data_IF_427474182605
#
_entry.id   IF_427474182605
#
_cell.length_a   1.000
_cell.length_b   1.000
_cell.length_c   1.000
_cell.angle_alpha   90.00
_cell.angle_beta   90.00
_cell.angle_gamma   90.00
#
_symmetry.space_group_name_H-M   'P 1'
#
loop_
_entity.id
_entity.type
_entity.pdbx_description
1 polymer ?
#
# COMPACT_ATOMS: atom_id res chain seq x y z
N UNK A 1 -20.76 1.02 -17.50
CA UNK A 1 -19.28 1.76 -17.62
C UNK A 1 -19.42 2.45 -16.54
N UNK A 2 -18.62 2.81 -15.60
CA UNK A 2 -18.28 3.44 -14.87
C UNK A 2 -17.68 4.77 -15.74
N UNK A 3 -17.25 5.99 -14.77
CA UNK A 3 -16.41 7.20 -15.07
C UNK A 3 -14.79 6.81 -15.66
N UNK A 4 -14.71 5.59 -16.23
CA UNK A 4 -13.33 4.96 -16.48
C UNK A 4 -13.51 3.93 -17.61
N UNK A 5 -15.03 4.06 -18.03
CA UNK A 5 -14.88 3.22 -19.17
C UNK A 5 -15.12 1.57 -19.12
N UNK A 6 -14.84 1.28 -17.74
CA UNK A 6 -14.45 -0.34 -17.49
C UNK A 6 -16.04 -0.65 -17.15
N UNK A 7 -15.82 -2.05 -17.37
CA UNK A 7 -17.02 -2.17 -17.85
C UNK A 7 -16.94 -4.07 -16.64
N UNK A 8 -16.23 -4.29 -16.38
CA UNK A 8 -16.02 -5.41 -15.98
C UNK A 8 -15.04 -5.44 -14.67
N UNK A 9 -15.67 -5.63 -13.65
CA UNK A 9 -14.66 -4.83 -12.15
C UNK A 9 -14.04 -6.00 -11.89
N UNK A 10 -13.97 -7.15 -12.71
CA UNK A 10 -12.71 -7.90 -12.72
C UNK A 10 -11.92 -8.19 -13.30
N UNK A 11 -11.57 -6.81 -14.25
CA UNK A 11 -10.90 -6.24 -15.49
C UNK A 11 -9.71 -5.78 -14.89
N UNK A 12 -8.55 -6.47 -15.13
CA UNK A 12 -6.96 -5.61 -15.07
C UNK A 12 -6.94 -4.44 -16.58
N UNK A 13 -7.29 -3.21 -16.64
CA UNK A 13 -7.33 -2.77 -17.80
C UNK A 13 -6.20 -1.98 -17.99
N UNK A 14 -5.67 -1.74 -16.80
CA UNK A 14 -4.28 -0.68 -17.01
C UNK A 14 -2.87 -1.86 -16.90
N UNK A 15 -2.68 -3.22 -16.27
CA UNK A 15 -2.16 -4.14 -16.45
C UNK A 15 -1.00 -3.89 -15.50
N UNK A 16 -1.84 -3.36 -13.87
CA UNK A 16 -0.82 -3.28 -12.93
C UNK A 16 -0.97 -4.32 -11.84
N UNK A 17 -1.62 -5.30 -12.27
CA UNK A 17 -2.23 -6.59 -11.79
C UNK A 17 -3.21 -6.86 -10.16
N UNK A 18 -3.94 -5.30 -10.39
CA UNK A 18 -5.17 -5.12 -9.78
C UNK A 18 -6.53 -5.39 -10.26
N UNK A 19 -7.35 -5.67 -10.20
CA UNK A 19 -8.71 -5.70 -10.65
C UNK A 19 -9.53 -4.55 -9.98
N UNK A 20 -10.20 -3.69 -11.21
CA UNK A 20 -10.59 -2.33 -11.27
C UNK A 20 -11.75 -2.11 -9.38
N UNK A 21 -12.24 -3.38 -9.03
CA UNK A 21 -12.77 -3.27 -7.65
C UNK A 21 -11.97 -3.48 -6.69
N UNK A 22 -10.94 -3.81 -6.83
CA UNK A 22 -9.92 -3.38 -5.86
C UNK A 22 -9.07 -1.86 -5.65
N UNK A 23 -9.03 -1.52 -7.15
CA UNK A 23 -8.74 -0.19 -7.53
C UNK A 23 -9.43 0.67 -6.89
N UNK A 24 -11.21 0.75 -6.68
CA UNK A 24 -11.86 1.32 -6.24
C UNK A 24 -12.22 1.40 -4.47
N UNK A 25 -11.83 0.47 -4.30
CA UNK A 25 -11.79 0.03 -2.55
C UNK A 25 -10.60 0.63 -2.19
N UNK A 26 -9.67 0.78 -3.26
CA UNK A 26 -7.82 1.46 -2.71
C UNK A 26 -8.40 3.18 -2.90
N UNK A 27 -9.53 3.87 -4.06
CA UNK A 27 -9.57 4.95 -4.17
C UNK A 27 -8.81 5.17 -5.81
N UNK A 28 -7.62 4.43 -5.99
CA UNK A 28 -6.58 4.47 -7.01
C UNK A 28 -7.76 4.30 -8.56
N UNK A 29 -7.14 4.68 -9.44
CA UNK A 29 -7.87 5.28 -10.99
C UNK A 29 -7.39 3.78 -11.73
N UNK A 30 -8.19 2.77 -11.81
CA UNK A 30 -8.09 1.70 -12.79
C UNK A 30 -7.73 1.62 -14.51
N UNK A 31 -7.60 2.89 -14.85
CA UNK A 31 -6.83 2.84 -16.56
C UNK A 31 -5.85 3.88 -15.93
N UNK A 32 -4.93 3.85 -15.03
CA UNK A 32 -3.57 4.59 -14.63
C UNK A 32 -2.94 3.43 -13.82
N UNK A 33 -1.75 2.61 -14.62
CA UNK A 33 -0.82 2.19 -14.63
C UNK A 33 -0.13 2.56 -13.19
N UNK A 34 -0.06 3.51 -13.13
CA UNK A 34 0.87 4.32 -12.23
C UNK A 34 0.07 4.52 -11.04
N UNK A 35 -1.58 4.92 -10.79
CA UNK A 35 -2.41 5.02 -9.70
C UNK A 35 -2.98 3.48 -8.93
N UNK A 36 -2.02 3.47 -8.10
CA UNK A 36 -1.49 1.77 -7.39
C UNK A 36 -1.21 1.66 -6.06
N UNK A 37 -2.08 0.96 -4.90
CA UNK A 37 -1.91 1.04 -3.94
C UNK A 37 -0.66 0.06 -3.54
N UNK A 38 0.67 0.30 -3.70
CA UNK A 38 1.91 -0.76 -3.33
C UNK A 38 2.83 0.09 -2.12
N UNK A 39 3.84 -0.26 -2.24
CA UNK A 39 5.05 0.15 -1.72
C UNK A 39 5.67 1.00 -2.50
N UNK A 40 5.91 1.70 -2.53
CA UNK A 40 6.37 2.66 -3.70
C UNK A 40 8.41 3.12 -2.91
N UNK A 41 8.48 3.04 -2.13
CA UNK A 41 9.83 3.25 -1.79
C UNK A 41 9.78 2.48 -0.32
N UNK A 42 11.19 1.74 -0.27
CA UNK A 42 11.49 0.88 0.97
C UNK A 42 13.06 1.53 1.30
N UNK A 43 13.21 1.74 2.59
CA UNK A 43 14.44 2.09 2.46
C UNK A 43 15.04 2.39 4.11
N UNK A 44 16.23 1.55 4.39
CA UNK A 44 16.88 1.71 5.67
C UNK A 44 17.73 3.08 5.55
N UNK A 45 17.72 3.73 6.97
CA UNK A 45 18.43 4.79 7.36
C UNK A 45 19.32 4.31 8.90
N UNK A 46 20.25 3.27 8.52
CA UNK A 46 21.26 2.49 9.65
C UNK A 46 21.52 3.93 10.40
N UNK A 47 21.79 4.81 10.41
CA UNK A 47 22.66 5.79 10.78
C UNK A 47 21.68 6.59 11.56
N UNK A 48 20.09 6.63 11.33
CA UNK A 48 19.31 6.67 12.45
C UNK A 48 18.74 5.63 13.15
N UNK A 49 18.70 4.45 12.95
CA UNK A 49 18.09 2.81 13.34
C UNK A 49 16.44 2.89 12.67
N UNK A 50 16.52 3.61 11.92
CA UNK A 50 15.30 3.65 11.12
C UNK A 50 14.90 2.25 9.77
N UNK A 51 13.77 1.98 9.50
CA UNK A 51 13.04 1.59 8.19
C UNK A 51 11.94 2.55 7.89
N UNK A 52 12.21 3.06 6.30
CA UNK A 52 10.83 4.13 5.93
C UNK A 52 10.44 3.08 4.80
N UNK A 53 9.05 3.08 5.23
CA UNK A 53 8.43 2.55 3.75
C UNK A 53 7.64 3.79 3.15
N UNK A 54 6.93 4.15 2.18
CA UNK A 54 5.98 4.92 1.23
C UNK A 54 5.10 3.82 0.34
N UNK A 55 4.37 4.88 0.29
CA UNK A 55 2.72 4.60 -0.49
C UNK A 55 2.20 5.07 -1.16
N UNK A 56 1.23 5.11 -2.51
CA UNK A 56 0.84 6.53 -2.79
C UNK A 56 -0.58 6.96 -1.94
N UNK A 57 -0.72 7.66 -1.76
CA UNK A 57 -1.87 8.05 -0.88
C UNK A 57 -3.15 8.19 -1.94
N UNK A 58 -4.40 8.47 -0.91
CA UNK A 58 -5.53 9.09 -1.41
C UNK A 58 -6.33 9.72 -0.69
N UNK A 59 -6.96 10.60 -0.45
CA UNK A 59 -7.48 11.83 -0.18
C UNK A 59 -8.58 10.79 0.21
N UNK A 60 -9.40 11.09 1.87
CA UNK A 60 -10.77 10.32 2.24
C UNK A 60 -10.56 9.01 2.12
N UNK A 61 -9.43 7.97 2.55
CA UNK A 61 -8.82 6.74 2.56
C UNK A 61 -8.09 6.82 3.72
N UNK A 62 -8.16 5.59 4.38
CA UNK A 62 -7.42 5.41 5.81
C UNK A 62 -6.47 4.33 5.92
N UNK A 63 -5.45 4.16 6.18
CA UNK A 63 -4.19 3.11 5.60
C UNK A 63 -3.92 2.20 7.16
N UNK A 64 -3.76 1.11 7.30
CA UNK A 64 -3.04 0.44 8.29
C UNK A 64 -1.65 -0.43 7.63
N UNK A 65 -0.63 -0.29 8.49
CA UNK A 65 0.09 -0.97 8.79
C UNK A 65 0.84 -2.23 8.79
N UNK A 66 1.08 -3.34 8.39
CA UNK A 66 1.43 -4.66 9.05
C UNK A 66 3.10 -5.25 8.84
N UNK A 67 3.57 -6.05 9.72
CA UNK A 67 4.67 -6.62 9.53
C UNK A 67 4.57 -8.00 9.95
N UNK A 68 5.85 -8.78 9.29
CA UNK A 68 6.04 -10.48 9.64
C UNK A 68 7.40 -10.10 9.50
N UNK A 69 7.62 -11.52 10.13
CA UNK A 69 9.30 -11.65 10.33
C UNK A 69 9.56 -12.67 9.27
N UNK A 70 8.39 -13.77 8.71
CA UNK A 70 8.65 -14.51 7.19
C UNK A 70 6.74 -14.90 6.81
N UNK A 71 7.30 -14.81 5.19
CA UNK A 71 5.71 -15.01 4.86
C UNK A 71 5.05 -16.30 4.70
N UNK A 72 6.10 -17.10 5.55
CA UNK A 72 5.39 -18.68 5.21
C UNK A 72 4.08 -19.14 6.54
N UNK A 73 4.18 -18.11 7.71
CA UNK A 73 3.76 -18.40 8.51
C UNK A 73 2.18 -17.62 8.38
N UNK A 74 2.44 -16.46 7.66
CA UNK A 74 1.52 -15.92 7.06
C UNK A 74 0.82 -15.23 8.31
N UNK A 75 1.76 -14.91 9.23
CA UNK A 75 1.11 -13.97 10.92
C UNK A 75 1.80 -12.44 10.87
N UNK A 76 0.94 -11.77 10.37
CA UNK A 76 1.12 -10.44 10.44
C UNK A 76 0.98 -9.82 11.46
N UNK A 77 1.61 -8.65 12.65
CA UNK A 77 1.64 -8.03 13.62
C UNK A 77 1.40 -6.55 12.68
N UNK A 78 0.47 -6.17 13.72
CA UNK A 78 -0.10 -4.53 12.94
C UNK A 78 0.62 -3.52 13.79
N UNK A 79 1.01 -2.62 13.00
CA UNK A 79 2.18 -1.50 13.36
C UNK A 79 1.46 -0.39 13.66
N UNK A 80 0.43 0.03 12.69
CA UNK A 80 -0.20 1.13 13.09
C UNK A 80 -1.91 0.68 12.44
N UNK A 81 -2.51 1.77 12.67
CA UNK A 81 -4.12 1.69 11.99
C UNK A 81 -4.17 3.59 11.79
N UNK A 82 -5.34 3.74 11.04
CA UNK A 82 -5.91 4.98 11.07
C UNK A 82 -5.10 5.66 10.66
N UNK A 83 -4.08 5.82 9.74
CA UNK A 83 -2.82 6.86 8.84
C UNK A 83 -4.64 7.24 7.42
N UNK A 84 -4.18 8.67 8.08
CA UNK A 84 -4.86 9.08 7.15
C UNK A 84 -3.97 9.86 6.17
N UNK A 85 -5.06 8.99 4.38
CA UNK A 85 -4.26 9.42 3.83
C UNK A 85 -4.41 10.73 2.99
N UNK A 86 -3.16 11.57 2.60
CA UNK A 86 -2.82 12.79 2.14
C UNK A 86 -2.22 12.85 1.24
N UNK A 87 -2.60 13.00 -0.47
CA UNK A 87 -1.91 13.05 -1.49
C UNK A 87 -0.71 13.54 -1.51
N UNK A 88 0.42 13.62 -1.73
CA UNK A 88 0.48 12.49 -2.88
C UNK A 88 0.83 10.97 -2.22
N UNK A 89 1.86 11.18 -1.37
CA UNK A 89 1.88 9.76 -0.84
C UNK A 89 1.94 9.84 0.45
N UNK A 90 1.83 8.62 1.68
CA UNK A 90 2.26 8.48 2.75
C UNK A 90 3.27 7.57 3.25
N UNK A 91 4.00 7.78 4.62
CA UNK A 91 5.23 7.24 5.14
C UNK A 91 4.38 6.86 6.21
N UNK A 92 5.15 5.16 6.85
CA UNK A 92 5.33 4.79 7.70
C UNK A 92 7.18 4.70 8.26
N UNK A 93 7.32 4.98 9.24
CA UNK A 93 8.51 4.56 9.83
C UNK A 93 9.03 3.78 11.08
N UNK A 94 9.54 2.48 10.99
CA UNK A 94 9.89 1.54 12.23
C UNK A 94 11.10 1.71 12.23
N UNK A 95 11.74 1.26 13.44
CA UNK A 95 13.36 0.43 13.84
C UNK A 95 13.62 0.20 12.86
N UNK A 96 15.19 0.15 12.22
CA UNK A 96 15.81 -0.98 11.52
C UNK A 96 16.29 -2.10 12.59
N UNK A 97 15.38 -2.78 12.51
CA UNK A 97 15.10 -4.71 12.81
C UNK A 97 16.50 -4.74 12.94
N UNK A 98 16.97 -6.22 13.24
CA UNK A 98 18.30 -6.47 12.90
C UNK A 98 17.86 -7.85 11.88
N UNK A 99 16.14 -8.39 12.08
CA UNK A 99 15.88 -9.12 11.44
C UNK A 99 15.16 -8.82 10.30
N UNK A 100 15.01 -9.93 9.36
CA UNK A 100 14.75 -9.75 7.65
C UNK A 100 12.67 -9.01 7.91
N UNK A 101 12.54 -8.66 7.98
CA UNK A 101 10.94 -7.96 8.23
C UNK A 101 10.63 -7.20 6.91
N UNK A 102 9.25 -8.79 6.55
CA UNK A 102 7.86 -7.81 5.43
C UNK A 102 7.29 -6.77 5.70
N UNK A 103 6.61 -5.94 4.89
CA UNK A 103 5.45 -5.17 5.47
C UNK A 103 4.65 -5.38 4.18
N UNK A 104 3.21 -4.97 4.63
CA UNK A 104 1.87 -5.06 4.03
C UNK A 104 1.21 -3.76 4.42
N UNK A 105 0.56 -2.71 3.18
CA UNK A 105 -0.56 -1.98 3.90
C UNK A 105 -1.81 -2.40 3.15
N UNK A 106 -2.50 -2.44 4.22
CA UNK A 106 -4.10 -2.48 4.15
C UNK A 106 -5.27 -1.07 4.07
N UNK A 107 -5.88 -0.41 2.62
CA UNK A 107 -6.79 0.21 3.21
C UNK A 107 -7.86 -0.38 3.95
N UNK A 108 -8.73 0.56 5.03
CA UNK A 108 -9.45 0.28 5.56
C UNK A 108 -10.64 0.49 4.97
#
# INVERSE_FOLDING_TARGET
MDAYGITDENSDTDGDGLAAWQEYRAGTDPARFESVLAITEAAAEPAADRFIIKWQAVDGKTYSVHSSTNLVSNLWNTNAIGIPGIEPECAYTSGAGEAETFFKIDVE
#
